data_IF_238059655675
#
_entry.id   IF_238059655675
#
_cell.length_a   1.000
_cell.length_b   1.000
_cell.length_c   1.000
_cell.angle_alpha   90.00
_cell.angle_beta   90.00
_cell.angle_gamma   90.00
#
_symmetry.space_group_name_H-M   'P 1'
#
loop_
_entity.id
_entity.type
_entity.pdbx_description
1 polymer ?
#
# COMPACT_ATOMS: atom_id res chain seq x y z
N UNK A 1 -2.71 28.53 -5.64
CA UNK A 1 -3.42 27.69 -5.43
C UNK A 1 -2.75 26.46 -4.97
N UNK A 2 -3.89 25.49 -4.12
CA UNK A 2 -3.73 24.43 -3.15
C UNK A 2 -3.62 23.74 -4.20
N UNK A 3 -2.57 22.21 -4.03
CA UNK A 3 -2.55 21.18 -4.45
C UNK A 3 -3.83 20.31 -4.52
N UNK A 4 -3.86 19.94 -5.54
CA UNK A 4 -5.78 19.33 -5.24
C UNK A 4 -5.49 17.78 -5.28
N UNK A 5 -6.25 16.92 -4.58
CA UNK A 5 -6.54 15.49 -4.22
C UNK A 5 -7.50 14.79 -5.08
N UNK A 6 -7.18 13.46 -5.89
CA UNK A 6 -7.65 12.91 -6.17
C UNK A 6 -7.69 11.62 -5.47
N UNK A 7 -8.63 10.99 -4.90
CA UNK A 7 -9.24 9.79 -3.92
C UNK A 7 -9.45 8.74 -4.66
N UNK A 8 -8.86 7.65 -4.86
CA UNK A 8 -8.85 6.56 -5.83
C UNK A 8 -9.76 5.65 -5.14
N UNK A 9 -10.86 5.59 -5.43
CA UNK A 9 -11.96 4.47 -4.49
C UNK A 9 -12.45 3.56 -5.46
N UNK A 10 -11.83 2.10 -5.46
CA UNK A 10 -12.61 0.96 -6.12
C UNK A 10 -13.39 0.32 -5.06
N UNK A 11 -14.41 -0.09 -4.76
CA UNK A 11 -15.66 -0.66 -4.62
C UNK A 11 -16.15 -1.67 -5.27
N UNK A 12 -17.04 -2.58 -4.15
CA UNK A 12 -17.50 -3.46 -4.93
C UNK A 12 -18.91 -4.07 -3.83
N UNK A 13 -20.07 -4.40 -3.68
CA UNK A 13 -21.12 -5.24 -2.98
C UNK A 13 -21.36 -4.25 -2.10
N UNK A 14 -21.01 -2.73 -1.71
CA UNK A 14 -20.98 -2.34 -0.68
C UNK A 14 -20.84 -0.99 -0.52
N UNK A 15 -22.42 -0.30 -1.28
CA UNK A 15 -22.92 1.14 -1.52
C UNK A 15 -22.68 1.55 0.33
N UNK A 16 -23.57 1.15 0.87
CA UNK A 16 -23.47 1.55 2.12
C UNK A 16 -22.00 1.99 3.16
N UNK A 17 -21.40 1.63 3.04
CA UNK A 17 -20.05 1.65 3.66
C UNK A 17 -18.98 2.45 2.37
N UNK A 18 -19.60 2.83 1.07
CA UNK A 18 -18.95 3.36 0.14
C UNK A 18 -19.63 5.22 0.72
N UNK A 19 -20.61 5.14 1.07
CA UNK A 19 -21.24 6.47 0.91
C UNK A 19 -21.07 6.87 2.17
N UNK A 20 -20.80 5.87 3.48
CA UNK A 20 -20.34 6.27 4.72
C UNK A 20 -19.01 6.71 4.79
N UNK A 21 -18.06 6.31 4.19
CA UNK A 21 -16.59 6.74 3.60
C UNK A 21 -16.68 8.03 3.09
N UNK A 22 -17.66 8.27 2.14
CA UNK A 22 -17.58 9.56 1.15
C UNK A 22 -18.25 10.54 2.24
N UNK A 23 -19.21 10.35 3.06
CA UNK A 23 -19.39 11.32 4.27
C UNK A 23 -18.55 12.16 4.92
N UNK A 24 -17.80 10.99 5.76
CA UNK A 24 -16.37 11.24 6.19
C UNK A 24 -15.44 12.24 5.63
N UNK A 25 -15.34 11.63 4.86
CA UNK A 25 -13.98 12.23 3.70
C UNK A 25 -14.74 13.83 3.50
N UNK A 26 -15.94 14.11 2.89
CA UNK A 26 -16.69 15.72 2.82
C UNK A 26 -16.57 16.23 4.13
N UNK A 27 -17.20 15.50 5.30
CA UNK A 27 -17.48 16.07 6.72
C UNK A 27 -16.39 16.81 7.23
N UNK A 28 -14.93 15.93 7.11
CA UNK A 28 -13.64 16.01 7.70
C UNK A 28 -12.81 17.04 6.51
N UNK A 29 -13.14 16.79 6.01
CA UNK A 29 -12.24 18.21 4.91
C UNK A 29 -12.02 19.50 5.17
N UNK A 30 -11.25 20.36 4.95
CA UNK A 30 -11.48 21.59 5.06
C UNK A 30 -11.49 22.59 3.46
N UNK A 31 -11.28 21.48 2.81
CA UNK A 31 -11.40 22.19 1.35
C UNK A 31 -12.13 21.03 0.60
N UNK A 32 -12.64 21.03 0.40
CA UNK A 32 -13.69 19.52 -0.62
C UNK A 32 -13.69 19.94 -2.10
N UNK A 33 -13.94 21.17 -2.04
CA UNK A 33 -13.68 21.96 -3.65
C UNK A 33 -12.70 21.74 -4.16
N UNK A 34 -11.65 21.27 -3.72
CA UNK A 34 -10.13 21.01 -4.29
C UNK A 34 -9.82 19.55 -4.05
N UNK A 35 -10.79 18.29 -4.30
CA UNK A 35 -11.07 17.15 -3.57
C UNK A 35 -11.62 16.35 -5.31
N UNK A 36 -11.06 15.53 -5.71
CA UNK A 36 -12.12 14.63 -6.68
C UNK A 36 -12.25 13.38 -5.94
N UNK A 37 -12.54 12.47 -6.01
CA UNK A 37 -13.17 10.99 -6.01
C UNK A 37 -13.73 10.46 -7.56
N UNK A 38 -12.80 9.27 -7.69
CA UNK A 38 -12.42 8.49 -8.69
C UNK A 38 -13.02 6.90 -8.30
N UNK A 39 -14.47 6.55 -8.59
CA UNK A 39 -15.00 6.23 -8.16
C UNK A 39 -15.01 4.71 -9.39
N UNK A 40 -13.96 3.57 -8.82
CA UNK A 40 -14.28 2.53 -9.97
C UNK A 40 -15.43 1.47 -9.27
N UNK A 41 -16.44 1.17 -10.49
CA UNK A 41 -17.96 0.02 -10.13
C UNK A 41 -17.87 -0.95 -11.03
N UNK A 42 -17.27 -2.43 -10.24
CA UNK A 42 -18.02 -3.35 -11.45
C UNK A 42 -19.26 -3.32 -12.07
N UNK A 43 -18.84 -3.42 -13.68
CA UNK A 43 -20.39 -4.11 -14.00
C UNK A 43 -21.29 -4.41 -13.77
N UNK A 44 -20.71 -5.89 -13.07
CA UNK A 44 -21.46 -6.90 -12.42
C UNK A 44 -22.44 -6.53 -10.84
N UNK A 45 -22.04 -5.34 -10.69
CA UNK A 45 -22.55 -4.85 -9.11
C UNK A 45 -23.58 -3.39 -9.57
N UNK A 46 -24.79 -3.50 -10.10
CA UNK A 46 -25.58 -2.35 -9.99
C UNK A 46 -25.86 -1.49 -8.87
N UNK A 47 -25.76 -2.38 -8.08
CA UNK A 47 -25.99 -1.37 -6.63
C UNK A 47 -24.90 -0.96 -6.14
N UNK A 48 -24.29 -0.36 -6.42
CA UNK A 48 -23.36 0.30 -6.11
C UNK A 48 -22.79 1.44 -7.54
N UNK A 49 -24.03 1.46 -8.38
CA UNK A 49 -23.64 2.50 -9.65
C UNK A 49 -24.33 3.58 -9.11
N UNK A 50 -25.62 3.84 -8.26
CA UNK A 50 -25.69 5.30 -7.91
C UNK A 50 -25.05 5.39 -6.71
N UNK A 51 -23.55 5.39 -6.16
CA UNK A 51 -23.19 6.08 -5.25
C UNK A 51 -22.72 7.43 -5.47
N UNK A 52 -22.62 8.10 -5.12
CA UNK A 52 -22.35 9.82 -4.97
C UNK A 52 -22.56 10.42 -3.86
N UNK A 53 -21.85 11.75 -4.46
CA UNK A 53 -20.99 12.64 -3.08
C UNK A 53 -22.05 13.90 -3.25
N UNK A 54 -22.63 14.64 -2.92
CA UNK A 54 -23.39 16.16 -3.06
C UNK A 54 -21.88 17.10 -2.99
N UNK A 55 -21.13 17.23 -1.62
CA UNK A 55 -19.71 17.71 -1.41
C UNK A 55 -18.82 17.83 -2.28
N UNK A 56 -18.46 17.02 -2.93
CA UNK A 56 -16.81 16.73 -3.46
C UNK A 56 -17.89 15.78 -5.28
N UNK A 57 -17.00 16.48 -6.26
CA UNK A 57 -17.35 15.26 -7.52
C UNK A 57 -16.85 14.19 -7.67
N UNK A 58 -17.81 13.05 -8.24
CA UNK A 58 -17.48 11.88 -8.12
C UNK A 58 -17.33 11.14 -9.92
N UNK A 59 -16.17 11.12 -9.82
CA UNK A 59 -15.80 10.98 -11.28
C UNK A 59 -16.20 8.67 -11.22
N UNK A 60 -16.76 8.75 -11.89
CA UNK A 60 -17.59 7.07 -12.23
C UNK A 60 -17.20 6.48 -13.01
N UNK A 61 -15.88 5.38 -12.96
CA UNK A 61 -16.15 4.29 -14.15
C UNK A 61 -16.78 3.12 -13.59
N UNK A 62 -17.74 2.33 -14.63
CA UNK A 62 -17.82 1.22 -14.45
C UNK A 62 -17.31 0.14 -15.31
N UNK A 63 -16.89 -0.75 -15.19
CA UNK A 63 -15.43 -1.48 -15.78
C UNK A 63 -16.18 -2.89 -15.58
N UNK A 64 -15.27 -3.62 -16.31
CA UNK A 64 -14.81 -5.44 -15.19
C UNK A 64 -14.61 -5.78 -14.43
N UNK A 65 -14.74 -6.54 -13.64
CA UNK A 65 -13.45 -6.75 -12.87
C UNK A 65 -12.07 -7.20 -12.58
N UNK A 66 -11.40 -6.32 -12.29
CA UNK A 66 -10.34 -6.00 -12.13
C UNK A 66 -9.20 -6.44 -10.82
N UNK A 67 -7.78 -6.57 -11.49
CA UNK A 67 -7.22 -6.81 -9.56
C UNK A 67 -7.14 -5.55 -9.27
N UNK A 68 -6.59 -6.30 -7.65
CA UNK A 68 -6.54 -4.55 -7.11
C UNK A 68 -5.67 -3.30 -7.60
N UNK A 69 -4.51 -4.03 -8.41
CA UNK A 69 -3.46 -3.27 -8.63
C UNK A 69 -4.11 -2.69 -10.63
N UNK A 70 -5.26 -3.17 -10.83
CA UNK A 70 -5.92 -2.59 -12.08
C UNK A 70 -6.71 -1.71 -11.73
N UNK A 71 -7.75 -1.88 -10.83
CA UNK A 71 -8.63 -0.96 -10.25
C UNK A 71 -7.83 0.33 -10.10
N UNK A 72 -7.03 0.46 -9.27
CA UNK A 72 -6.21 1.46 -8.68
C UNK A 72 -5.36 2.00 -9.98
N UNK A 73 -5.14 1.51 -10.91
CA UNK A 73 -4.22 1.82 -11.87
C UNK A 73 -5.34 2.62 -12.61
N UNK A 74 -6.77 2.05 -13.55
CA UNK A 74 -7.35 2.44 -13.82
C UNK A 74 -8.44 4.14 -13.54
N UNK A 75 -8.53 4.18 -12.32
CA UNK A 75 -8.76 5.46 -11.06
C UNK A 75 -7.56 6.65 -11.70
N UNK A 76 -6.17 5.91 -11.27
CA UNK A 76 -4.99 6.87 -11.32
C UNK A 76 -5.35 8.01 -12.99
N UNK A 77 -5.64 6.51 -13.85
CA UNK A 77 -5.39 7.20 -15.22
C UNK A 77 -6.63 8.22 -15.35
N UNK A 78 -7.68 7.76 -14.78
CA UNK A 78 -8.78 9.10 -14.88
C UNK A 78 -8.70 10.14 -14.17
N UNK A 79 -7.66 10.14 -12.86
CA UNK A 79 -7.51 11.59 -11.89
C UNK A 79 -6.50 12.14 -12.73
N UNK A 80 -6.86 13.59 -11.87
CA UNK A 80 -6.23 14.97 -12.30
C UNK A 80 -5.35 15.68 -11.08
N UNK A 81 -5.68 15.12 -9.91
CA UNK A 81 -5.54 15.99 -8.97
C UNK A 81 -3.90 15.61 -8.94
N UNK A 82 -3.13 16.42 -8.30
CA UNK A 82 -1.31 16.75 -7.82
C UNK A 82 -0.97 15.80 -6.67
N UNK A 83 -1.82 15.29 -5.71
CA UNK A 83 -1.92 14.13 -4.91
C UNK A 83 -2.80 13.02 -4.77
N UNK A 84 -2.57 12.08 -4.86
CA UNK A 84 -3.19 10.71 -5.05
C UNK A 84 -3.26 9.43 -3.69
N UNK A 85 -4.53 9.59 -3.44
CA UNK A 85 -4.55 8.75 -2.25
C UNK A 85 -5.92 7.81 -1.94
N UNK A 86 -5.27 6.26 -2.71
CA UNK A 86 -5.74 5.17 -2.64
C UNK A 86 -6.38 4.82 -1.53
N UNK A 87 -7.61 4.37 -1.64
CA UNK A 87 -8.50 4.83 -0.46
C UNK A 87 -9.40 2.96 -0.78
N UNK A 88 -9.71 2.35 0.58
CA UNK A 88 -10.88 1.44 0.59
C UNK A 88 -12.09 1.95 1.51
N UNK A 89 -13.29 1.36 0.18
CA UNK A 89 -14.64 1.43 1.14
C UNK A 89 -14.88 1.18 2.79
N UNK A 90 -13.74 0.31 3.35
CA UNK A 90 -14.09 0.00 4.46
C UNK A 90 -13.26 0.67 5.71
N UNK A 91 -13.21 2.15 5.29
CA UNK A 91 -12.17 3.32 6.09
C UNK A 91 -12.88 4.36 6.79
N UNK A 92 -12.94 5.25 7.43
CA UNK A 92 -13.20 6.46 8.30
C UNK A 92 -12.33 7.50 8.61
N UNK A 93 -12.23 8.75 7.78
CA UNK A 93 -11.75 9.46 7.89
C UNK A 93 -12.10 10.06 9.45
N UNK A 94 -11.09 10.69 10.26
CA UNK A 94 -11.55 10.75 11.83
C UNK A 94 -10.86 11.91 12.23
N UNK A 95 -10.20 12.57 11.63
CA UNK A 95 -9.16 13.79 11.36
C UNK A 95 -9.77 14.79 10.84
N UNK A 96 -10.41 16.11 11.45
CA UNK A 96 -10.41 17.17 10.91
C UNK A 96 -9.38 17.96 10.06
N UNK A 97 -9.96 18.42 8.58
CA UNK A 97 -8.75 19.57 7.87
C UNK A 97 -7.56 18.13 7.59
N UNK A 98 -8.28 17.09 7.34
CA UNK A 98 -6.81 15.84 6.99
C UNK A 98 -6.34 15.87 5.72
N UNK A 99 -6.99 16.67 4.66
CA UNK A 99 -6.73 17.11 3.21
C UNK A 99 -5.49 18.13 3.50
N UNK A 100 -6.06 19.37 4.31
CA UNK A 100 -4.86 19.99 4.93
C UNK A 100 -3.49 19.46 4.98
N UNK A 101 -3.51 18.44 5.92
CA UNK A 101 -2.02 18.30 7.20
C UNK A 101 -1.48 17.09 5.30
N UNK A 102 -2.43 16.25 4.70
CA UNK A 102 -1.81 16.30 3.00
C UNK A 102 -1.36 17.05 2.62
N UNK A 103 -1.78 18.25 2.04
CA UNK A 103 -0.95 19.16 1.47
C UNK A 103 0.35 19.80 1.83
N UNK A 104 0.39 19.85 3.20
CA UNK A 104 1.40 20.27 3.80
C UNK A 104 2.42 19.44 4.11
N UNK A 105 2.41 18.01 3.74
CA UNK A 105 3.46 17.13 3.19
C UNK A 105 3.84 17.21 1.91
N UNK A 106 2.97 17.93 0.80
CA UNK A 106 3.05 17.66 -0.50
C UNK A 106 4.03 19.21 -0.61
N UNK A 107 4.23 20.13 0.01
CA UNK A 107 4.42 21.62 0.57
C UNK A 107 5.91 21.17 0.84
N UNK A 108 6.65 20.68 1.76
CA UNK A 108 7.58 19.49 1.99
C UNK A 108 8.91 19.42 0.95
N UNK A 109 8.29 19.34 -0.36
CA UNK A 109 8.40 18.03 -0.92
C UNK A 109 8.51 18.74 -2.56
N UNK A 110 9.46 19.95 -2.71
CA UNK A 110 9.27 20.59 -4.30
C UNK A 110 9.28 19.98 -5.40
N UNK A 111 10.30 19.05 -5.10
CA UNK A 111 10.43 17.38 -6.65
C UNK A 111 9.82 17.18 -6.51
N UNK A 112 8.15 17.19 -5.55
CA UNK A 112 7.64 16.61 -5.49
C UNK A 112 7.37 14.51 -5.37
N UNK A 113 8.69 14.23 -4.64
CA UNK A 113 9.10 12.73 -4.43
C UNK A 113 8.88 12.44 -2.85
N UNK A 114 7.54 11.70 -2.51
CA UNK A 114 7.61 11.03 -1.46
C UNK A 114 6.67 10.46 -1.48
N UNK A 115 6.67 9.12 -0.19
CA UNK A 115 5.56 8.62 0.16
C UNK A 115 4.71 9.18 1.41
N UNK A 116 3.56 9.63 1.57
CA UNK A 116 2.90 9.47 2.84
C UNK A 116 1.86 8.59 3.40
N UNK A 117 1.76 8.94 4.72
CA UNK A 117 0.49 7.73 4.85
C UNK A 117 0.42 7.94 6.56
N UNK A 118 -1.16 7.83 6.88
CA UNK A 118 -1.62 8.00 7.67
C UNK A 118 -1.86 6.99 8.87
N UNK A 119 -1.98 7.23 9.69
CA UNK A 119 -2.64 6.44 10.83
C UNK A 119 -3.74 5.20 11.12
N UNK A 120 -3.49 4.30 10.98
CA UNK A 120 -4.84 3.66 10.53
C UNK A 120 -6.03 2.81 11.80
N UNK A 121 -5.01 3.40 12.80
CA UNK A 121 -5.29 2.36 14.04
C UNK A 121 -4.55 0.95 14.14
N UNK A 122 -4.15 0.72 13.51
CA UNK A 122 -3.65 -0.72 13.13
C UNK A 122 -2.33 -1.11 12.89
N UNK A 123 -1.85 -0.82 12.26
CA UNK A 123 0.09 -0.68 11.39
C UNK A 123 0.41 0.31 11.94
N UNK A 124 -0.16 1.63 12.29
CA UNK A 124 0.84 2.55 12.71
C UNK A 124 1.96 3.05 11.62
N UNK A 125 3.04 3.30 12.49
CA UNK A 125 4.22 3.88 11.54
C UNK A 125 4.85 2.47 11.12
N UNK A 126 4.96 1.15 11.01
CA UNK A 126 5.06 -0.07 10.63
C UNK A 126 4.65 -0.21 8.84
N UNK A 127 3.31 0.31 8.98
CA UNK A 127 3.60 0.35 7.69
C UNK A 127 2.11 1.21 6.74
N UNK A 128 2.32 1.30 5.67
CA UNK A 128 1.47 2.47 5.19
C UNK A 128 0.28 1.44 4.15
N UNK A 129 -0.92 1.70 4.90
CA UNK A 129 -1.62 0.89 4.72
C UNK A 129 -2.52 1.84 4.00
N UNK A 130 -2.30 2.70 4.07
CA UNK A 130 -2.73 3.85 2.35
C UNK A 130 -1.48 4.66 2.00
N UNK A 131 -0.67 4.07 1.03
CA UNK A 131 0.21 4.99 0.32
C UNK A 131 -0.29 6.03 -0.66
N UNK A 132 -0.05 7.44 0.58
CA UNK A 132 -0.24 8.48 -0.35
C UNK A 132 1.24 8.96 -1.59
N UNK A 133 0.97 9.25 -2.59
CA UNK A 133 2.08 9.99 -3.63
C UNK A 133 1.52 11.10 -4.22
N UNK A 134 2.54 11.64 -4.54
CA UNK A 134 1.86 13.31 -5.16
C UNK A 134 2.06 12.29 -6.71
N UNK A 135 1.36 13.10 -7.63
CA UNK A 135 1.19 12.58 -8.93
C UNK A 135 2.81 12.40 -9.78
N UNK A 136 3.76 13.43 -9.44
CA UNK A 136 5.10 13.39 -9.90
C UNK A 136 5.70 12.27 -9.47
N UNK A 137 5.29 11.68 -8.22
CA UNK A 137 5.87 10.09 -7.75
C UNK A 137 5.38 9.26 -8.61
N UNK A 138 4.22 9.17 -8.80
CA UNK A 138 3.56 8.91 -9.91
C UNK A 138 3.61 8.25 -11.03
N UNK A 139 4.29 9.51 -11.58
CA UNK A 139 4.05 9.75 -13.26
C UNK A 139 6.13 8.78 -13.53
N UNK A 140 6.91 8.99 -12.41
CA UNK A 140 8.16 8.05 -12.24
C UNK A 140 8.36 7.05 -12.03
N UNK A 141 7.45 6.51 -11.25
CA UNK A 141 7.13 4.89 -10.94
C UNK A 141 6.55 4.47 -12.37
N UNK A 142 6.26 5.38 -13.05
CA UNK A 142 5.21 4.75 -14.32
C UNK A 142 4.08 3.88 -14.30
N UNK A 143 4.21 2.48 -13.78
CA UNK A 143 3.18 1.64 -13.13
C UNK A 143 3.54 1.84 -11.52
N UNK A 144 2.80 2.81 -10.34
CA UNK A 144 2.56 2.99 -9.05
C UNK A 144 1.99 2.05 -8.81
N UNK A 145 1.01 1.40 -9.30
CA UNK A 145 -0.05 0.06 -9.05
C UNK A 145 -0.23 -1.26 -10.17
N UNK A 146 0.90 -1.57 -9.49
CA UNK A 146 1.49 -2.86 -10.74
C UNK A 146 0.33 -3.72 -11.01
N UNK A 147 -0.32 -4.13 -12.03
CA UNK A 147 -1.44 -4.51 -12.71
C UNK A 147 -1.64 -6.50 -12.22
N UNK A 148 -0.78 -6.96 -11.71
CA UNK A 148 -0.02 -8.15 -11.57
C UNK A 148 -0.52 -8.39 -10.23
N UNK A 149 -0.76 -7.14 -9.08
CA UNK A 149 -1.51 -7.65 -7.67
C UNK A 149 -2.50 -7.50 -7.80
N UNK A 150 -3.21 -8.88 -7.37
CA UNK A 150 -4.48 -9.45 -7.42
C UNK A 150 -5.51 -8.72 -5.92
N UNK A 151 -4.52 -8.46 -5.23
CA UNK A 151 -5.37 -8.42 -3.67
C UNK A 151 -4.09 -7.03 -3.11
N UNK A 152 -3.58 -7.94 -2.38
CA UNK A 152 -2.39 -7.62 -1.19
C UNK A 152 -0.85 -7.01 -2.25
N UNK A 153 -0.36 -6.18 -1.36
CA UNK A 153 1.24 -6.18 -1.76
C UNK A 153 1.50 -4.97 -2.44
N UNK A 154 0.80 -3.89 -2.70
CA UNK A 154 0.41 -2.94 -3.44
C UNK A 154 1.59 -1.90 -2.70
N UNK A 155 0.91 -1.46 -0.72
CA UNK A 155 1.43 -1.25 -0.53
C UNK A 155 2.96 -1.26 0.11
N UNK A 156 2.96 -2.74 0.21
CA UNK A 156 4.90 -3.14 0.39
C UNK A 156 5.36 -3.37 -0.79
N UNK A 157 5.03 -3.33 -2.21
CA UNK A 157 5.80 -3.09 -3.19
C UNK A 157 5.86 -1.07 -2.56
N UNK A 158 5.17 -0.43 -2.94
CA UNK A 158 5.64 1.43 -3.08
C UNK A 158 6.42 1.42 -1.82
N UNK A 159 6.29 0.96 -0.64
CA UNK A 159 7.56 1.25 0.72
C UNK A 159 8.49 0.39 0.64
N UNK A 160 8.80 -0.55 0.15
CA UNK A 160 10.08 -1.29 -0.27
C UNK A 160 10.73 -0.50 -1.97
N UNK A 161 10.02 0.19 -2.20
CA UNK A 161 10.97 1.70 -3.42
C UNK A 161 11.24 2.47 -2.44
N UNK A 162 10.31 2.78 -1.45
CA UNK A 162 10.95 4.07 -0.79
C UNK A 162 11.93 3.87 0.36
N UNK A 163 12.20 2.24 0.99
CA UNK A 163 12.95 1.63 1.57
C UNK A 163 14.25 1.69 0.90
N UNK A 164 14.36 1.24 -0.44
CA UNK A 164 15.76 1.36 -1.08
C UNK A 164 15.68 2.73 -1.38
N UNK A 165 15.08 4.02 -1.71
CA UNK A 165 15.43 5.28 -2.17
C UNK A 165 16.19 5.57 -0.70
N UNK A 166 15.82 5.44 0.16
CA UNK A 166 16.08 5.28 1.83
C UNK A 166 17.65 5.00 1.68
N UNK A 167 18.35 4.04 1.02
CA UNK A 167 19.44 3.32 1.48
C UNK A 167 20.23 4.05 0.13
N UNK A 168 19.83 4.75 -0.43
CA UNK A 168 20.60 5.98 -1.74
C UNK A 168 20.72 6.78 -1.12
N UNK A 169 20.04 7.48 -0.10
CA UNK A 169 20.48 8.76 0.91
C UNK A 169 19.36 9.58 0.85
N UNK A 170 18.22 9.30 0.00
CA UNK A 170 16.63 9.78 -0.14
C UNK A 170 16.01 9.22 1.42
N UNK A 171 15.70 9.87 2.15
CA UNK A 171 14.27 9.84 2.79
C UNK A 171 13.33 10.84 2.79
N UNK A 172 12.53 9.95 2.16
CA UNK A 172 11.76 10.13 1.58
C UNK A 172 9.87 9.75 1.65
N UNK A 173 9.93 8.98 3.35
CA UNK A 173 8.75 8.37 3.72
C UNK A 173 8.61 9.38 5.18
N UNK A 174 6.82 9.40 4.88
CA UNK A 174 6.57 10.12 6.08
C UNK A 174 5.07 9.52 6.66
N UNK A 175 5.34 9.50 8.28
CA UNK A 175 4.36 9.16 8.80
C UNK A 175 3.46 10.24 9.63
N UNK A 176 2.40 10.00 8.80
CA UNK A 176 1.49 11.34 9.70
C UNK A 176 0.17 10.77 10.60
N UNK A 177 1.53 10.69 12.16
CA UNK A 177 1.05 10.30 12.83
C UNK A 177 -0.71 10.84 13.69
N UNK A 178 -0.87 12.01 13.53
CA UNK A 178 -1.73 13.02 14.16
C UNK A 178 -2.71 12.93 13.22
N UNK A 179 -3.23 11.97 12.33
CA UNK A 179 -3.83 11.97 10.82
C UNK A 179 -4.08 10.23 10.91
N UNK A 180 -5.48 10.36 11.58
CA UNK A 180 -5.75 9.47 11.82
C UNK A 180 -7.35 8.95 10.35
N UNK A 181 -6.99 7.84 9.52
CA UNK A 181 -8.16 7.24 8.83
C UNK A 181 -8.10 5.78 9.03
N UNK A 182 -9.33 5.32 10.30
CA UNK A 182 -9.23 4.42 10.27
C UNK A 182 -10.24 3.36 9.66
N UNK A 183 -9.37 2.14 9.56
CA UNK A 183 -9.45 0.95 8.73
C UNK A 183 -10.41 0.11 10.03
N UNK A 184 -11.44 -0.24 8.88
CA UNK A 184 -13.11 -0.69 9.72
C UNK A 184 -12.90 -2.35 8.94
N UNK A 185 -11.81 -2.70 9.29
CA UNK A 185 -11.44 -4.61 8.69
C UNK A 185 -12.03 -5.21 9.73
N UNK A 186 -12.89 -6.72 8.96
CA UNK A 186 -13.22 -7.37 10.01
C UNK A 186 -11.82 -8.24 10.97
N UNK A 187 -10.79 -8.24 10.48
CA UNK A 187 -9.89 -9.34 11.34
C UNK A 187 -9.81 -8.03 12.36
N UNK A 188 -9.62 -7.00 12.89
CA UNK A 188 -9.91 -6.41 14.21
C UNK A 188 -10.75 -6.29 14.78
N UNK A 189 -11.58 -7.13 14.72
CA UNK A 189 -13.17 -6.71 15.08
C UNK A 189 -14.16 -5.64 14.93
N UNK A 190 -13.67 -4.76 14.15
CA UNK A 190 -14.26 -3.49 13.99
C UNK A 190 -15.71 -3.19 12.91
N UNK A 191 -15.31 -4.84 11.86
CA UNK A 191 -16.66 -4.65 10.75
C UNK A 191 -16.96 -6.60 11.31
N UNK A 192 -18.25 -6.82 10.16
CA UNK A 192 -18.70 -8.21 10.24
C UNK A 192 -17.87 -8.19 8.73
N UNK A 193 -17.53 -9.99 8.53
CA UNK A 193 -17.17 -10.13 7.32
C UNK A 193 -18.08 -10.91 6.19
N UNK A 194 -17.90 -9.35 5.27
CA UNK A 194 -19.14 -9.56 3.61
C UNK A 194 -18.53 -10.65 2.82
N UNK A 195 -19.56 -10.37 1.78
CA UNK A 195 -19.51 -11.44 0.93
C UNK A 195 -18.03 -10.99 0.12
N UNK A 196 -17.47 -10.13 -0.09
CA UNK A 196 -16.64 -8.92 -0.95
C UNK A 196 -15.04 -9.84 0.16
N UNK A 197 -15.23 -9.59 1.14
CA UNK A 197 -14.01 -10.56 1.99
C UNK A 197 -13.35 -11.89 2.10
N UNK A 198 -15.21 -12.70 1.76
CA UNK A 198 -15.58 -14.35 1.61
C UNK A 198 -14.72 -14.27 0.18
N UNK A 199 -14.87 -13.77 -0.81
CA UNK A 199 -14.68 -14.04 -2.40
C UNK A 199 -13.01 -13.49 -2.47
N UNK A 200 -12.49 -12.56 -1.47
CA UNK A 200 -10.94 -12.19 -1.83
C UNK A 200 -10.23 -13.53 -1.86
N UNK A 201 -10.57 -14.60 -1.03
CA UNK A 201 -9.79 -15.91 -0.84
C UNK A 201 -8.47 -16.16 0.51
N UNK A 202 -8.12 -17.33 0.19
CA UNK A 202 -6.89 -16.92 1.00
C UNK A 202 -6.05 -15.83 0.79
N UNK A 203 -5.42 -15.47 1.85
CA UNK A 203 -3.86 -14.78 1.98
C UNK A 203 -3.04 -14.54 0.95
N UNK A 204 -3.12 -15.33 -0.90
CA UNK A 204 -2.24 -16.18 -1.20
C UNK A 204 -1.65 -15.30 -2.15
N UNK A 205 -2.34 -14.23 -2.46
CA UNK A 205 -2.37 -13.35 -3.78
C UNK A 205 -0.94 -12.08 -3.56
N UNK A 206 0.12 -12.57 -4.05
CA UNK A 206 0.77 -11.71 -4.71
C UNK A 206 2.19 -11.52 -3.69
N UNK A 207 2.46 -13.10 -2.99
CA UNK A 207 4.04 -12.99 -2.56
C UNK A 207 5.05 -13.12 -3.19
N UNK A 208 4.37 -14.13 -4.16
CA UNK A 208 5.65 -14.48 -5.60
C UNK A 208 5.32 -13.33 -6.47
N UNK A 209 4.92 -12.65 -6.76
CA UNK A 209 4.34 -11.28 -7.61
C UNK A 209 5.99 -10.19 -6.69
N UNK A 210 5.23 -10.12 -5.53
CA UNK A 210 6.26 -8.95 -4.57
C UNK A 210 7.59 -9.20 -5.03
N UNK A 211 7.92 -11.14 -4.26
CA UNK A 211 9.28 -11.38 -4.73
C UNK A 211 9.87 -11.36 -5.82
N UNK A 212 8.80 -11.59 -7.03
CA UNK A 212 9.87 -11.11 -8.37
C UNK A 212 9.60 -9.72 -9.06
N UNK A 213 9.14 -9.05 -8.27
CA UNK A 213 9.22 -7.65 -8.58
C UNK A 213 10.71 -6.77 -7.75
N UNK A 214 11.30 -7.82 -7.39
CA UNK A 214 12.60 -7.34 -6.69
C UNK A 214 13.46 -6.22 -7.49
N UNK A 215 13.71 -6.88 -8.66
CA UNK A 215 14.38 -5.95 -9.52
C UNK A 215 13.95 -4.44 -9.94
N UNK A 216 12.33 -4.90 -10.41
CA UNK A 216 11.54 -3.60 -11.08
C UNK A 216 12.00 -2.79 -9.60
N UNK A 217 11.64 -2.93 -8.63
CA UNK A 217 11.69 -2.16 -7.32
C UNK A 217 12.86 -1.24 -7.08
N UNK A 218 14.01 -2.11 -7.34
CA UNK A 218 15.30 -1.67 -7.41
C UNK A 218 15.83 -0.66 -8.32
N UNK A 219 14.96 -0.18 -9.20
CA UNK A 219 15.11 0.27 -10.46
C UNK A 219 14.43 1.49 -10.34
N UNK A 220 13.08 0.99 -9.85
CA UNK A 220 11.98 2.28 -9.44
C UNK A 220 12.65 3.37 -8.50
N UNK A 221 13.28 2.61 -7.68
CA UNK A 221 14.41 4.13 -6.17
C UNK A 221 15.43 4.40 -6.69
N UNK A 222 15.86 3.80 -7.93
CA UNK A 222 17.43 4.44 -8.48
C UNK A 222 16.51 5.89 -9.66
N UNK A 223 15.43 5.37 -10.45
CA UNK A 223 15.09 6.18 -10.90
C UNK A 223 14.51 7.30 -10.17
N UNK A 224 13.22 7.14 -9.09
CA UNK A 224 13.23 8.34 -8.11
C UNK A 224 14.50 8.87 -7.48
N UNK A 225 15.16 8.31 -7.37
CA UNK A 225 16.91 8.93 -6.78
C UNK A 225 17.52 10.12 -7.71
N UNK A 226 17.64 9.27 -9.52
CA UNK A 226 17.91 9.76 -10.28
C UNK A 226 16.78 11.26 -10.53
N UNK A 227 15.84 11.35 -10.28
CA UNK A 227 14.80 12.69 -10.51
C UNK A 227 14.88 13.35 -9.28
N UNK A 228 15.66 13.07 -8.47
CA UNK A 228 15.69 14.15 -7.09
C UNK A 228 17.13 14.82 -7.16
N UNK A 229 18.39 14.03 -7.99
CA UNK A 229 18.80 14.63 -8.25
C UNK A 229 19.12 15.39 -9.36
N UNK A 230 18.01 15.77 -10.28
CA UNK A 230 18.11 15.75 -11.73
C UNK A 230 19.36 15.26 -12.85
N UNK A 231 19.19 13.91 -12.71
CA UNK A 231 19.85 13.35 -13.73
C UNK A 231 19.45 11.86 -14.39
N UNK A 232 19.69 11.53 -15.35
CA UNK A 232 18.99 10.72 -16.25
C UNK A 232 18.15 9.48 -15.38
N UNK A 233 17.36 9.15 -15.87
CA UNK A 233 16.48 8.18 -15.23
C UNK A 233 16.66 6.96 -15.54
N UNK A 234 17.04 5.50 -14.91
CA UNK A 234 17.53 4.49 -15.93
C UNK A 234 16.16 4.35 -16.06
N UNK A 235 15.71 3.21 -17.17
CA UNK A 235 14.73 2.34 -17.69
C UNK A 235 14.27 1.52 -16.28
N UNK A 236 12.88 1.34 -16.43
CA UNK A 236 12.50 0.15 -15.86
C UNK A 236 11.96 -0.96 -16.90
N UNK A 237 12.36 -2.19 -16.00
CA UNK A 237 12.45 -3.56 -16.45
C UNK A 237 11.04 -3.86 -16.78
N UNK A 238 10.63 -4.72 -17.47
CA UNK A 238 8.88 -5.48 -17.55
C UNK A 238 8.43 -5.62 -16.36
N UNK A 239 7.49 -6.02 -16.11
CA UNK A 239 7.06 -6.29 -14.51
C UNK A 239 7.63 -8.22 -15.15
N UNK A 240 8.25 -9.02 -14.54
CA UNK A 240 8.76 -9.99 -15.03
C UNK A 240 7.63 -11.14 -13.94
N UNK A 241 7.80 -12.65 -14.63
CA UNK A 241 6.87 -13.19 -14.10
C UNK A 241 7.39 -13.72 -12.42
N UNK A 242 6.19 -13.98 -11.72
CA UNK A 242 6.18 -14.62 -10.23
C UNK A 242 7.42 -16.03 -10.77
N UNK A 243 8.00 -15.83 -9.66
CA UNK A 243 8.92 -17.09 -9.16
C UNK A 243 8.08 -17.99 -9.04
N UNK A 244 8.35 -19.26 -9.14
CA UNK A 244 7.78 -20.77 -8.35
C UNK A 244 8.53 -20.60 -6.98
N UNK A 245 7.98 -20.61 -5.66
CA UNK A 245 8.19 -20.71 -4.70
C UNK A 245 8.61 -22.37 -3.83
N UNK A 246 9.54 -22.37 -3.57
CA UNK A 246 10.12 -23.73 -3.04
C UNK A 246 8.81 -24.39 -2.41
N UNK A 247 8.19 -25.78 -2.70
CA UNK A 247 7.38 -26.42 -2.02
C UNK A 247 7.72 -26.79 -0.30
N UNK A 248 9.03 -27.56 -0.47
CA UNK A 248 10.00 -27.31 0.94
C UNK A 248 10.63 -26.23 1.57
N UNK A 249 9.60 -26.35 2.98
CA UNK A 249 9.76 -25.15 3.90
C UNK A 249 10.87 -24.66 4.39
N UNK A 250 12.44 -25.84 4.13
CA UNK A 250 13.51 -25.45 4.36
C UNK A 250 14.25 -24.37 3.27
N UNK A 251 13.40 -24.84 2.21
CA UNK A 251 14.07 -24.20 0.74
C UNK A 251 13.71 -22.93 0.66
N UNK A 252 11.85 -22.82 1.19
CA UNK A 252 11.22 -21.64 1.50
C UNK A 252 11.80 -20.63 2.40
N UNK A 253 12.61 -20.88 3.40
CA UNK A 253 12.69 -20.16 4.38
C UNK A 253 14.37 -20.04 3.85
N UNK A 254 15.25 -20.93 3.25
CA UNK A 254 16.27 -20.52 2.57
C UNK A 254 16.25 -19.33 1.69
N UNK A 255 14.79 -19.62 0.77
CA UNK A 255 15.10 -18.41 -0.29
C UNK A 255 14.55 -17.14 0.11
N UNK A 256 14.18 -17.02 1.12
CA UNK A 256 13.55 -16.01 2.15
C UNK A 256 14.52 -15.06 2.95
N UNK A 257 15.73 -16.19 3.41
CA UNK A 257 16.71 -15.78 3.89
C UNK A 257 17.69 -14.16 2.97
N UNK A 258 17.63 -15.22 1.53
CA UNK A 258 18.87 -14.70 0.57
C UNK A 258 17.88 -13.79 -0.20
N UNK A 259 16.62 -13.82 -0.45
CA UNK A 259 16.21 -12.44 -0.98
C UNK A 259 15.69 -11.61 -0.23
N UNK A 260 15.63 -11.31 1.13
CA UNK A 260 15.25 -10.20 2.17
C UNK A 260 16.47 -10.36 2.90
N UNK A 261 17.16 -11.15 4.08
CA UNK A 261 17.97 -10.29 4.53
C UNK A 261 19.10 -10.51 4.41
N UNK A 262 19.62 -11.60 3.22
CA UNK A 262 20.79 -10.54 2.46
C UNK A 262 20.43 -9.59 1.84
N UNK A 263 19.65 -8.94 1.41
CA UNK A 263 19.46 -7.98 0.22
C UNK A 263 19.90 -6.44 0.82
N UNK A 264 21.30 -6.21 0.65
CA UNK A 264 21.79 -5.12 0.88
C UNK A 264 21.35 -3.72 0.95
N UNK A 265 20.58 -3.58 -0.31
CA UNK A 265 19.56 -2.43 -0.47
C UNK A 265 18.37 -1.85 -0.39
N UNK A 266 18.11 -2.40 0.97
CA UNK A 266 17.20 -1.93 2.04
C UNK A 266 17.66 -2.39 3.27
N UNK A 267 17.01 -0.90 3.70
CA UNK A 267 17.33 -0.93 5.27
C UNK A 267 17.15 -2.36 6.30
N UNK A 268 18.31 -2.60 7.39
CA UNK A 268 18.00 -4.01 7.76
C UNK A 268 16.57 -3.96 8.77
N UNK A 269 16.16 -3.30 9.38
CA UNK A 269 15.16 -3.18 10.19
C UNK A 269 13.80 -4.01 8.79
N UNK A 270 13.70 -3.44 7.60
CA UNK A 270 13.10 -3.41 6.68
C UNK A 270 13.24 -5.12 6.13
N UNK A 271 14.67 -5.47 6.23
CA UNK A 271 14.81 -7.37 5.89
C UNK A 271 14.28 -8.02 6.56
N UNK A 272 14.50 -7.59 7.96
CA UNK A 272 13.87 -8.62 9.37
C UNK A 272 12.31 -8.62 8.82
N UNK A 273 11.56 -7.36 8.69
CA UNK A 273 10.13 -7.16 8.63
C UNK A 273 9.81 -7.92 7.45
N UNK A 274 10.22 -7.93 6.27
CA UNK A 274 10.22 -8.80 4.99
C UNK A 274 10.16 -10.37 5.43
N UNK A 275 11.32 -10.52 5.91
CA UNK A 275 11.15 -11.79 5.86
C UNK A 275 10.11 -12.48 7.17
N UNK A 276 9.99 -11.97 8.26
CA UNK A 276 9.19 -12.20 9.28
C UNK A 276 7.48 -12.41 8.34
N UNK A 277 7.25 -11.23 7.74
CA UNK A 277 6.07 -11.61 7.29
C UNK A 277 5.89 -12.67 6.13
N UNK A 278 7.10 -12.53 5.28
CA UNK A 278 6.68 -13.28 3.95
C UNK A 278 6.89 -15.37 4.79
N UNK A 279 7.89 -15.37 5.63
CA UNK A 279 8.10 -16.84 5.98
C UNK A 279 6.64 -16.55 7.03
N UNK A 280 5.71 -16.40 7.72
CA UNK A 280 4.83 -16.42 8.08
C UNK A 280 3.68 -16.23 7.43
N UNK A 281 3.67 -15.88 6.59
CA UNK A 281 2.30 -15.85 5.10
C UNK A 281 2.96 -17.48 4.72
N UNK A 282 3.82 -17.88 4.65
CA UNK A 282 4.25 -19.07 3.44
C UNK A 282 3.65 -20.41 4.51
N UNK A 283 3.96 -20.40 6.09
CA UNK A 283 3.56 -21.20 6.52
C UNK A 283 1.86 -21.51 7.16
N UNK A 284 1.52 -20.29 7.13
CA UNK A 284 -0.02 -19.73 7.57
C UNK A 284 -0.81 -20.39 6.12
N UNK A 285 -0.34 -20.50 5.14
CA UNK A 285 -0.68 -20.94 3.60
C UNK A 285 -0.67 -22.25 3.99
N UNK A 286 0.27 -22.86 4.02
CA UNK A 286 0.54 -24.63 3.65
C UNK A 286 -0.22 -25.30 4.81
N UNK A 287 -0.19 -24.87 5.51
CA UNK A 287 -0.93 -25.22 6.94
C UNK A 287 -2.37 -24.99 7.26
N UNK A 288 -2.95 -24.29 6.89
CA UNK A 288 -4.42 -24.40 6.36
C UNK A 288 -5.22 -24.03 8.05
N UNK A 289 -4.23 -22.90 9.28
CA UNK A 289 -4.99 -23.11 10.63
C UNK A 289 -5.76 -24.50 11.05
N UNK A 290 -5.16 -24.16 12.21
CA UNK A 290 -4.75 -23.62 13.16
C UNK A 290 -3.59 -23.87 14.30
N UNK A 291 -2.72 -24.84 13.93
CA UNK A 291 -1.46 -25.24 14.65
C UNK A 291 -0.15 -25.37 13.57
N UNK A 292 0.69 -23.95 13.19
CA UNK A 292 1.79 -23.78 12.67
C UNK A 292 2.97 -25.17 13.04
N UNK A 293 3.19 -25.28 11.85
CA UNK A 293 4.49 -26.20 12.48
C UNK A 293 5.43 -25.76 13.37
N UNK A 294 6.35 -27.00 13.65
CA UNK A 294 7.42 -26.30 14.77
C UNK A 294 8.16 -25.64 14.21
N UNK A 295 8.85 -25.60 12.94
CA UNK A 295 9.21 -24.99 12.38
C UNK A 295 8.97 -23.64 12.54
N UNK A 296 7.95 -22.56 12.26
CA UNK A 296 7.15 -21.39 12.59
C UNK A 296 6.89 -21.58 14.13
N UNK A 297 6.72 -22.07 14.97
CA UNK A 297 7.09 -22.10 16.25
C UNK A 297 8.56 -21.89 16.94
N UNK A 298 9.58 -22.58 15.73
CA UNK A 298 10.98 -21.43 16.49
C UNK A 298 10.94 -19.90 15.75
N UNK A 299 10.88 -20.13 14.34
CA UNK A 299 10.99 -18.55 13.68
C UNK A 299 9.98 -17.93 15.01
N UNK A 300 8.88 -17.26 15.31
CA UNK A 300 7.97 -16.90 16.13
C UNK A 300 9.01 -16.67 17.56
N UNK A 301 9.84 -17.62 18.14
CA UNK A 301 10.42 -17.98 18.93
C UNK A 301 11.57 -16.87 18.75
N UNK A 302 12.33 -17.15 17.70
CA UNK A 302 13.18 -16.49 16.97
C UNK A 302 13.12 -14.94 16.42
N UNK A 303 12.16 -14.60 16.11
CA UNK A 303 12.09 -13.52 15.61
C UNK A 303 12.13 -12.01 16.74
N UNK A 304 11.75 -12.34 18.09
CA UNK A 304 12.19 -11.52 18.69
C UNK A 304 13.73 -11.15 18.87
N UNK A 305 14.64 -12.41 18.77
CA UNK A 305 15.94 -12.05 19.02
C UNK A 305 16.57 -11.53 17.71
N UNK A 306 16.13 -11.54 15.92
CA UNK A 306 16.13 -11.03 14.54
C UNK A 306 15.70 -9.43 15.39
N UNK A 307 14.11 -9.15 15.67
CA UNK A 307 14.06 -7.85 15.73
C UNK A 307 14.50 -7.33 17.52
N UNK A 308 15.54 -7.30 18.46
CA UNK A 308 15.96 -7.12 19.78
C UNK A 308 16.80 -6.08 19.47
N UNK A 309 18.50 -6.20 18.35
CA UNK A 309 19.25 -5.51 17.97
C UNK A 309 18.78 -4.05 17.76
N UNK A 310 17.77 -4.23 16.84
CA UNK A 310 17.16 -3.36 16.06
C UNK A 310 16.07 -2.40 16.85
N UNK A 311 15.55 -2.71 17.79
CA UNK A 311 14.44 -1.49 18.77
C UNK A 311 15.72 -0.85 20.16
N UNK A 312 16.63 -1.94 20.21
CA UNK A 312 18.11 -0.62 21.05
C UNK A 312 18.30 0.27 20.05
N UNK A 313 18.91 -0.15 19.28
CA UNK A 313 19.35 1.13 18.44
C UNK A 313 18.58 1.92 17.57
N UNK A 314 16.72 1.97 17.98
CA UNK A 314 15.84 2.93 17.26
C UNK A 314 15.74 3.72 18.48
N UNK A 315 16.22 3.37 20.07
CA UNK A 315 15.98 4.67 21.34
C UNK A 315 17.23 5.36 21.18
N UNK A 316 18.34 4.88 21.24
CA UNK A 316 19.72 5.50 20.76
C UNK A 316 19.86 6.64 19.48
N UNK A 317 18.72 6.81 19.05
CA UNK A 317 18.60 8.09 17.96
C UNK A 317 17.73 9.01 17.99
#
# INVERSE_FOLDING_TARGET
MHPALSILLPTRGRPDRAEQFLRSVAEMSADPANIEIILYVDKDDPASHAIDCEAIPVIRIIGPSLTMGGLNTACYRRSTGDIIVPLNDDMIIRTPDWDRKIRDVHDRFPDGIYLAYPNDLHAGETFPSTPILSRTTCQRLISPYPEVYAGGFIDYHLMDIFKRLQVLGENRVVYLKDLVIEHMHPQYGKAETDATYRRRGPLDVGDDVFIGLRGYRQKAAQRLASAIKDQPSPDLPDLGKAPLLPDNDFLAVGHFLNVFLADGAIPLHWRAHLFEVLTRRHFLKKYKYPEPAWQYKLLKALAPLLKWPFQFIQKFK
#
